data_IF_039774087221
#
_entry.id   IF_039774087221
#
_cell.length_a   1.000
_cell.length_b   1.000
_cell.length_c   1.000
_cell.angle_alpha   90.00
_cell.angle_beta   90.00
_cell.angle_gamma   90.00
#
_symmetry.space_group_name_H-M   'P 1'
#
loop_
_entity.id
_entity.type
_entity.pdbx_description
1 polymer ?
#
# COMPACT_ATOMS: atom_id res chain seq x y z
N UNK A 1 -15.15 -7.78 5.45
CA UNK A 1 -14.03 -6.85 4.94
C UNK A 1 -13.18 -7.48 3.89
N UNK A 2 -13.06 -7.53 2.43
CA UNK A 2 -12.64 -7.95 1.83
C UNK A 2 -10.93 -7.98 1.82
N UNK A 3 -10.25 -8.79 1.23
CA UNK A 3 -8.60 -8.52 1.52
C UNK A 3 -7.95 -9.41 0.56
N UNK A 4 -7.49 -8.60 -0.61
CA UNK A 4 -6.82 -8.89 -1.46
C UNK A 4 -5.38 -8.59 -1.59
N UNK A 5 -3.93 -9.34 -2.16
CA UNK A 5 -2.42 -9.73 -1.73
C UNK A 5 -2.40 -9.81 -2.88
N UNK A 6 -1.34 -8.60 -3.53
CA UNK A 6 -0.58 -8.69 -4.89
C UNK A 6 0.46 -9.38 -4.44
N UNK A 7 0.91 -10.99 -4.85
CA UNK A 7 2.32 -10.78 -4.09
C UNK A 7 3.05 -11.83 -5.44
N UNK A 8 4.27 -11.75 -5.55
CA UNK A 8 5.46 -12.60 -6.37
C UNK A 8 7.03 -12.15 -6.00
N UNK A 9 7.76 -13.35 -5.75
CA UNK A 9 8.94 -13.44 -5.21
C UNK A 9 9.74 -12.57 -6.84
N UNK A 10 9.43 -12.32 -7.66
CA UNK A 10 10.36 -11.74 -8.91
C UNK A 10 9.57 -10.64 -8.94
N UNK A 11 11.08 -9.46 -8.77
CA UNK A 11 11.04 -8.01 -8.84
C UNK A 11 10.71 -7.90 -10.20
N UNK A 12 9.78 -5.96 -10.41
CA UNK A 12 9.84 -5.81 -11.99
C UNK A 12 8.75 -6.57 -12.48
N UNK A 13 7.96 -6.97 -12.03
CA UNK A 13 6.58 -8.38 -12.10
C UNK A 13 5.37 -7.18 -12.32
N UNK A 14 5.13 -6.38 -12.03
CA UNK A 14 4.11 -4.82 -12.01
C UNK A 14 3.24 -4.75 -10.66
N UNK A 15 3.56 -5.68 -9.75
CA UNK A 15 2.36 -5.99 -8.49
C UNK A 15 2.22 -4.37 -8.02
N UNK A 16 3.08 -3.31 -8.01
CA UNK A 16 3.06 -2.01 -7.44
C UNK A 16 1.73 -1.47 -8.48
N UNK A 17 2.13 -1.57 -9.74
CA UNK A 17 0.87 -1.22 -10.66
C UNK A 17 0.09 -1.55 -10.52
N UNK A 18 -0.17 -3.60 -10.62
CA UNK A 18 -1.33 -3.78 -10.33
C UNK A 18 -2.45 -3.65 -9.43
N UNK A 19 -1.48 -3.22 -7.81
CA UNK A 19 -2.20 -2.59 -6.90
C UNK A 19 -2.44 -1.41 -6.66
N UNK A 20 -2.06 -0.54 -7.04
CA UNK A 20 -2.30 0.92 -7.19
C UNK A 20 -3.71 0.99 -8.32
N UNK A 21 -3.19 0.43 -9.51
CA UNK A 21 -4.63 0.49 -10.64
C UNK A 21 -5.63 -0.49 -9.80
N UNK A 22 -5.75 -1.21 -9.49
CA UNK A 22 -7.02 -1.90 -8.63
C UNK A 22 -7.40 -1.26 -7.81
N UNK A 23 -7.33 -0.46 -7.33
CA UNK A 23 -7.30 0.34 -5.55
C UNK A 23 -8.03 1.36 -6.36
N UNK A 24 -7.65 2.15 -7.51
CA UNK A 24 -7.84 3.46 -8.17
C UNK A 24 -9.00 2.97 -8.61
N UNK A 25 -9.33 1.96 -9.40
CA UNK A 25 -10.62 1.42 -9.93
C UNK A 25 -11.71 1.09 -9.25
N UNK A 26 -11.71 0.32 -8.11
CA UNK A 26 -12.05 0.55 -6.88
C UNK A 26 -12.67 1.77 -6.12
N UNK A 27 -11.90 2.65 -6.16
CA UNK A 27 -12.20 4.37 -5.23
C UNK A 27 -13.18 4.71 -6.30
N UNK A 28 -12.69 5.19 -7.47
CA UNK A 28 -13.96 5.26 -8.84
C UNK A 28 -15.09 4.76 -8.69
N UNK A 29 -15.47 3.82 -8.43
CA UNK A 29 -16.88 2.17 -8.16
C UNK A 29 -17.23 3.09 -6.66
N UNK A 30 -17.05 4.25 -5.97
CA UNK A 30 -17.55 4.36 -4.86
C UNK A 30 -17.22 3.97 -3.44
N UNK A 31 -16.13 2.83 -3.53
CA UNK A 31 -15.87 2.04 -2.79
C UNK A 31 -14.98 2.79 -1.53
N UNK A 32 -14.87 2.86 -0.38
CA UNK A 32 -13.11 2.89 0.41
C UNK A 32 -12.22 1.90 0.08
N UNK A 33 -11.33 2.37 0.26
CA UNK A 33 -10.44 1.07 -0.40
C UNK A 33 -9.34 2.00 0.68
N UNK A 34 -8.67 0.93 1.36
CA UNK A 34 -7.64 1.04 2.15
C UNK A 34 -5.77 -0.12 1.02
N UNK A 35 -5.45 0.85 0.90
CA UNK A 35 -4.06 0.07 0.13
C UNK A 35 -2.69 0.22 1.11
N UNK A 36 -2.16 -1.06 1.16
CA UNK A 36 -1.11 -0.94 1.95
C UNK A 36 0.25 -1.16 1.49
N UNK A 37 1.38 -0.61 2.04
CA UNK A 37 2.24 -0.95 0.74
C UNK A 37 3.35 -2.09 1.74
N UNK A 38 3.92 -2.98 1.31
CA UNK A 38 4.39 -3.54 2.07
C UNK A 38 5.33 -4.23 1.89
N UNK A 39 6.52 -3.32 0.94
CA UNK A 39 7.73 -2.87 -0.31
C UNK A 39 8.47 -2.23 0.70
N UNK A 40 9.51 -2.93 1.57
CA UNK A 40 10.73 -1.97 2.04
C UNK A 40 10.97 -0.62 1.08
N UNK A 41 10.57 -0.82 -0.67
CA UNK A 41 11.17 -0.06 -0.96
C UNK A 41 9.93 1.30 -1.35
N UNK A 42 8.54 0.83 -0.83
CA UNK A 42 8.15 1.66 -0.67
C UNK A 42 7.59 2.40 -2.44
N UNK A 43 7.28 1.66 -2.96
CA UNK A 43 7.27 2.07 -4.15
C UNK A 43 5.34 2.44 -4.85
N UNK A 44 4.64 1.75 -4.08
CA UNK A 44 3.32 2.30 -3.38
C UNK A 44 3.08 3.73 -3.16
N UNK A 45 3.70 3.61 -1.71
CA UNK A 45 3.93 4.82 -0.91
C UNK A 45 4.26 6.90 -2.32
N UNK A 46 5.59 6.37 -3.05
CA UNK A 46 6.17 6.95 -3.41
C UNK A 46 5.22 7.46 -4.79
N UNK A 47 5.02 6.47 -5.41
CA UNK A 47 3.87 6.55 -6.71
C UNK A 47 2.80 7.71 -6.42
N UNK A 48 2.12 7.79 -5.16
CA UNK A 48 0.78 7.98 -5.09
C UNK A 48 1.49 9.99 -4.22
N UNK A 49 2.66 9.84 -3.23
CA UNK A 49 2.85 11.08 -2.39
C UNK A 49 4.20 11.39 -2.85
N UNK A 50 5.13 10.60 -3.60
CA UNK A 50 6.66 11.40 -4.39
C UNK A 50 7.32 11.04 -3.19
N UNK A 51 8.10 12.16 -3.25
CA UNK A 51 8.83 12.19 -2.11
C UNK A 51 8.91 12.80 -0.81
N UNK A 52 7.47 12.22 -0.33
CA UNK A 52 6.83 13.20 1.22
C UNK A 52 7.83 11.88 2.44
N UNK A 53 8.03 12.28 3.21
CA UNK A 53 8.44 11.60 4.19
C UNK A 53 7.36 11.64 5.26
N UNK A 54 7.28 10.51 5.90
CA UNK A 54 6.09 9.94 7.21
C UNK A 54 6.90 9.74 8.07
N UNK A 55 6.11 9.72 9.28
CA UNK A 55 7.12 9.37 10.64
C UNK A 55 7.10 8.21 10.97
N UNK A 56 5.83 7.51 10.45
CA UNK A 56 5.27 6.24 10.38
C UNK A 56 5.03 5.52 9.72
N UNK A 57 5.60 3.93 9.78
CA UNK A 57 5.27 3.29 8.45
C UNK A 57 4.66 1.93 8.69
N UNK A 58 4.37 1.01 7.87
CA UNK A 58 3.49 -0.45 8.66
C UNK A 58 4.21 -1.21 9.18
N UNK A 59 5.86 -0.82 9.18
CA UNK A 59 6.34 -1.65 9.67
C UNK A 59 6.55 -1.59 11.87
N UNK A 60 6.20 -0.04 11.92
CA UNK A 60 6.34 0.47 13.31
C UNK A 60 4.67 0.11 14.05
N UNK A 61 3.51 -0.02 12.93
CA UNK A 61 2.55 -0.94 13.73
C UNK A 61 2.59 -2.31 13.69
N UNK A 62 3.14 -2.90 12.89
CA UNK A 62 3.51 -4.38 12.53
C UNK A 62 4.43 -4.85 14.15
N UNK A 63 5.00 -3.59 14.55
CA UNK A 63 5.85 -3.90 16.13
C UNK A 63 5.09 -3.63 17.06
N UNK A 64 3.97 -2.60 16.79
CA UNK A 64 3.17 -2.35 17.94
C UNK A 64 3.91 -1.05 18.49
N UNK A 65 5.30 -0.54 17.82
CA UNK A 65 5.23 0.70 18.24
C UNK A 65 4.27 1.74 18.29
N UNK A 66 3.42 1.98 16.93
CA UNK A 66 2.43 2.82 17.28
C UNK A 66 0.87 2.16 16.66
N UNK A 67 -0.15 2.53 17.25
CA UNK A 67 -1.59 1.91 16.79
C UNK A 67 -2.19 2.57 15.80
N UNK A 68 -2.57 1.38 15.06
CA UNK A 68 -3.21 1.64 13.77
C UNK A 68 -4.23 2.38 14.36
N UNK A 69 -4.46 3.55 13.54
CA UNK A 69 -6.08 4.27 13.24
C UNK A 69 -6.58 4.13 12.05
N UNK A 70 -8.00 4.26 12.69
CA UNK A 70 -9.06 3.88 11.38
C UNK A 70 -9.48 5.03 10.27
#
# INVERSE_FOLDING_TARGET
>A
MNVTSVINQKGGVAKTTTSLNVAAFWGQKGRKVLLIDLDPQSSATKAIFGDREFEHSIYDVLLNNVASEK
#
